data_IF_198607000334
#
_entry.id   IF_198607000334
#
_cell.length_a   1.000
_cell.length_b   1.000
_cell.length_c   1.000
_cell.angle_alpha   90.00
_cell.angle_beta   90.00
_cell.angle_gamma   90.00
#
_symmetry.space_group_name_H-M   'P 1'
#
loop_
_entity.id
_entity.type
_entity.pdbx_description
1 polymer ?
#
# COMPACT_ATOMS: atom_id res chain seq x y z
N UNK A 1 -2.10 26.46 16.93
CA UNK A 1 -1.82 25.63 18.06
C UNK A 1 -0.90 24.09 18.67
N UNK A 2 0.20 25.01 18.97
CA UNK A 2 0.95 23.89 19.05
C UNK A 2 0.77 22.66 20.10
N UNK A 3 0.20 21.14 19.74
CA UNK A 3 -0.06 20.34 20.83
C UNK A 3 1.09 19.73 21.38
N UNK A 4 2.26 19.87 20.92
CA UNK A 4 3.55 19.55 21.84
C UNK A 4 4.45 20.28 21.35
N UNK A 5 4.65 20.57 22.78
CA UNK A 5 6.16 22.28 22.88
C UNK A 5 7.18 21.03 22.78
N UNK A 6 7.89 20.86 21.70
CA UNK A 6 9.32 20.15 22.42
C UNK A 6 10.23 21.39 22.23
N UNK A 7 10.89 21.75 23.60
CA UNK A 7 11.24 22.97 23.60
C UNK A 7 13.29 22.32 23.88
N UNK A 8 13.52 21.39 23.00
CA UNK A 8 14.98 21.08 22.81
C UNK A 8 14.86 19.80 21.71
N UNK A 9 15.95 20.23 20.85
CA UNK A 9 16.08 19.53 19.75
C UNK A 9 16.87 17.98 20.03
N UNK A 10 15.87 16.99 19.65
CA UNK A 10 16.50 15.76 19.94
C UNK A 10 17.23 14.88 19.64
N UNK A 11 18.65 14.46 20.16
CA UNK A 11 19.99 14.25 19.12
C UNK A 11 19.95 12.78 18.10
N UNK A 12 19.06 12.81 17.34
CA UNK A 12 18.57 11.79 16.56
C UNK A 12 19.77 11.17 15.25
N UNK A 13 19.99 12.42 15.19
CA UNK A 13 21.22 11.96 14.22
C UNK A 13 22.40 11.15 14.71
N UNK A 14 22.48 11.43 16.18
CA UNK A 14 23.55 10.30 16.91
C UNK A 14 24.00 8.66 16.77
N UNK A 15 22.21 8.21 16.70
CA UNK A 15 21.83 7.17 16.37
C UNK A 15 21.24 6.81 15.03
N UNK A 16 21.67 7.84 14.16
CA UNK A 16 20.86 7.61 12.45
C UNK A 16 21.75 6.39 11.97
N UNK A 17 22.59 5.85 12.46
CA UNK A 17 23.11 4.71 11.65
C UNK A 17 23.16 3.66 12.08
N UNK A 18 22.56 3.03 13.19
CA UNK A 18 21.62 2.13 13.61
C UNK A 18 20.27 2.32 13.35
N UNK A 19 19.59 3.47 12.64
CA UNK A 19 18.46 3.05 12.07
C UNK A 19 18.28 2.73 10.25
N UNK A 20 19.79 3.36 10.37
CA UNK A 20 19.60 3.35 8.53
C UNK A 20 20.18 1.63 8.83
N UNK A 21 21.09 1.21 9.35
CA UNK A 21 20.95 -0.32 9.32
C UNK A 21 19.68 -1.04 9.51
N UNK A 22 18.84 -0.77 9.97
CA UNK A 22 17.76 -1.27 10.25
C UNK A 22 16.45 -1.23 9.15
N UNK A 23 16.83 0.35 8.54
CA UNK A 23 15.92 0.29 7.30
C UNK A 23 16.56 -0.64 6.16
N UNK A 24 18.22 -0.52 6.10
CA UNK A 24 18.73 -1.28 4.92
C UNK A 24 18.11 -3.03 4.97
N UNK A 25 18.42 -3.63 6.45
CA UNK A 25 17.93 -4.79 6.51
C UNK A 25 16.42 -4.75 6.17
N UNK A 26 16.09 -4.08 6.41
CA UNK A 26 14.64 -4.09 6.47
C UNK A 26 14.16 -4.63 4.99
N UNK A 27 14.47 -3.38 4.21
CA UNK A 27 14.62 -3.25 2.77
C UNK A 27 15.15 -5.03 2.10
N UNK A 28 16.15 -5.00 2.73
CA UNK A 28 16.66 -6.37 1.65
C UNK A 28 16.02 -7.43 2.56
N UNK A 29 15.35 -7.47 3.72
CA UNK A 29 14.44 -8.55 3.37
C UNK A 29 13.34 -8.38 2.73
N UNK A 30 13.23 -7.45 2.85
CA UNK A 30 11.75 -6.77 1.50
C UNK A 30 11.88 -7.13 0.27
N UNK A 31 12.93 -7.01 -0.50
CA UNK A 31 13.38 -7.46 -1.79
C UNK A 31 13.68 -8.62 -1.71
N UNK A 32 14.09 -9.49 -0.57
CA UNK A 32 14.60 -10.64 -0.51
C UNK A 32 13.08 -11.81 -0.53
N UNK A 33 12.12 -11.39 -0.02
CA UNK A 33 10.76 -11.85 0.37
C UNK A 33 10.12 -12.06 -1.43
N UNK A 34 10.00 -10.30 -2.05
CA UNK A 34 9.11 -10.20 -3.13
C UNK A 34 9.94 -10.68 -4.48
N UNK A 35 11.53 -11.36 -4.41
CA UNK A 35 11.77 -11.90 -5.16
C UNK A 35 12.27 -13.57 -4.94
N UNK A 36 11.85 -14.20 -4.02
CA UNK A 36 12.02 -15.60 -3.42
C UNK A 36 10.38 -15.88 -4.01
N UNK A 37 8.97 -15.44 -3.23
CA UNK A 37 8.00 -15.45 -3.26
C UNK A 37 7.08 -14.63 -4.24
N UNK A 38 7.76 -13.77 -4.82
CA UNK A 38 6.52 -12.97 -5.71
C UNK A 38 5.43 -12.26 -4.48
N UNK A 39 4.04 -11.76 -5.42
CA UNK A 39 3.12 -11.11 -5.07
C UNK A 39 2.15 -12.33 -5.01
N UNK A 40 1.26 -12.57 -4.40
CA UNK A 40 0.13 -12.81 -4.72
C UNK A 40 -0.95 -12.24 -5.09
N UNK A 41 -1.19 -11.97 -6.68
CA UNK A 41 -1.89 -11.29 -7.36
C UNK A 41 -3.35 -11.80 -7.03
N UNK A 42 -4.22 -10.92 -6.47
CA UNK A 42 -6.04 -11.42 -7.11
C UNK A 42 -6.67 -11.89 -8.41
N UNK A 43 -7.28 -12.28 -8.26
CA UNK A 43 -8.43 -12.31 -9.72
C UNK A 43 -8.56 -11.37 -10.55
N UNK A 44 -8.33 -10.04 -9.93
CA UNK A 44 -8.31 -8.76 -11.12
C UNK A 44 -7.27 -8.76 -12.14
N UNK A 45 -6.20 -9.05 -11.36
CA UNK A 45 -4.55 -8.89 -12.56
C UNK A 45 -4.71 -10.67 -12.98
N UNK A 46 -4.90 -11.80 -12.84
CA UNK A 46 -4.83 -13.21 -12.98
C UNK A 46 -6.28 -13.52 -13.72
N UNK A 47 -7.16 -13.33 -13.84
CA UNK A 47 -8.24 -13.48 -14.26
C UNK A 47 -9.12 -14.56 -13.69
N UNK A 48 -10.29 -14.43 -13.33
CA UNK A 48 -10.64 -15.88 -12.71
C UNK A 48 -12.17 -15.77 -12.05
N UNK A 49 -12.70 -16.59 -11.28
CA UNK A 49 -13.71 -16.64 -10.77
C UNK A 49 -13.77 -16.54 -9.05
N UNK A 50 -14.45 -15.61 -8.41
CA UNK A 50 -14.37 -15.76 -7.10
C UNK A 50 -15.86 -15.70 -6.64
N UNK A 51 -16.44 -16.66 -5.62
CA UNK A 51 -17.85 -16.77 -5.05
C UNK A 51 -17.50 -16.89 -3.71
N UNK A 52 -18.19 -16.01 -2.87
CA UNK A 52 -18.28 -15.85 -1.74
C UNK A 52 -20.40 -17.04 -1.48
N UNK A 53 -20.00 -17.58 -0.56
CA UNK A 53 -21.12 -18.60 0.10
C UNK A 53 -21.45 -18.60 1.88
N UNK A 54 -22.63 -18.06 2.04
CA UNK A 54 -22.49 -18.03 3.60
C UNK A 54 -23.22 -19.13 4.00
N UNK A 55 -22.97 -19.46 5.01
CA UNK A 55 -23.66 -20.34 5.89
C UNK A 55 -24.14 -20.61 7.15
N UNK A 56 -25.69 -20.95 7.23
CA UNK A 56 -26.33 -21.01 8.43
C UNK A 56 -25.61 -20.76 9.93
N UNK A 57 -24.03 -22.19 9.83
CA UNK A 57 -23.63 -22.49 10.90
C UNK A 57 -21.95 -22.45 10.20
N UNK A 58 -20.25 -22.72 11.39
CA UNK A 58 -19.49 -22.90 10.98
C UNK A 58 -19.35 -24.04 10.01
N UNK A 59 -18.71 -23.00 8.93
CA UNK A 59 -18.63 -23.90 7.33
C UNK A 59 -17.63 -24.94 7.59
N UNK A 60 -17.40 -25.85 6.88
CA UNK A 60 -16.33 -27.02 6.80
C UNK A 60 -15.76 -26.53 5.65
N UNK A 61 -14.78 -26.02 6.09
CA UNK A 61 -13.97 -25.55 4.96
C UNK A 61 -12.85 -27.15 4.05
N UNK A 62 -13.03 -27.63 4.50
CA UNK A 62 -12.35 -29.51 3.67
C UNK A 62 -13.32 -30.15 3.13
N UNK A 63 -14.42 -29.56 3.62
CA UNK A 63 -15.92 -30.85 2.81
C UNK A 63 -16.00 -29.22 1.42
N UNK A 64 -15.97 -28.30 1.34
CA UNK A 64 -15.97 -27.32 0.43
C UNK A 64 -15.15 -27.48 -0.56
N UNK A 65 -13.72 -27.39 0.01
CA UNK A 65 -12.21 -27.82 -0.65
C UNK A 65 -12.43 -29.18 -1.66
N UNK A 66 -12.64 -30.06 -1.04
CA UNK A 66 -13.22 -31.79 -1.41
C UNK A 66 -13.88 -31.46 -2.69
N UNK A 67 -15.01 -31.16 -2.31
CA UNK A 67 -16.02 -30.84 -3.36
C UNK A 67 -15.41 -29.85 -4.70
N UNK A 68 -15.09 -28.96 -4.93
CA UNK A 68 -14.93 -28.06 -5.46
C UNK A 68 -13.37 -28.27 -6.14
N UNK A 69 -12.21 -29.06 -5.77
CA UNK A 69 -11.00 -30.24 -6.19
C UNK A 69 -12.08 -30.87 -7.07
N UNK A 70 -12.76 -31.39 -6.66
CA UNK A 70 -13.34 -33.19 -7.26
C UNK A 70 -13.48 -32.28 -9.30
N UNK A 71 -14.29 -31.28 -9.01
CA UNK A 71 -14.26 -30.18 -10.68
C UNK A 71 -13.28 -29.95 -10.90
N UNK A 72 -11.97 -30.46 -10.82
CA UNK A 72 -10.98 -30.67 -12.01
C UNK A 72 -10.46 -29.36 -12.05
N UNK A 73 -11.06 -27.46 -11.57
CA UNK A 73 -10.45 -26.49 -11.98
C UNK A 73 -9.08 -25.91 -11.68
N UNK A 74 -8.28 -26.98 -11.33
CA UNK A 74 -7.11 -26.67 -11.05
C UNK A 74 -6.77 -26.48 -10.07
N UNK A 75 -5.50 -25.37 -9.69
CA UNK A 75 -5.02 -24.61 -8.19
C UNK A 75 -6.66 -24.07 -7.99
N UNK A 76 -7.00 -24.65 -6.65
CA UNK A 76 -8.65 -23.74 -6.03
C UNK A 76 -7.97 -23.41 -4.68
N UNK A 77 -8.40 -22.02 -4.67
CA UNK A 77 -8.38 -21.59 -2.84
C UNK A 77 -9.76 -21.50 -2.38
N UNK A 78 -9.92 -22.25 -1.17
CA UNK A 78 -11.09 -22.57 -0.59
C UNK A 78 -10.59 -21.84 1.13
N UNK A 79 -10.99 -20.78 2.07
CA UNK A 79 -10.86 -19.71 2.76
C UNK A 79 -12.00 -19.25 3.64
N UNK A 80 -11.88 -19.01 4.57
CA UNK A 80 -13.19 -18.34 5.47
C UNK A 80 -12.81 -16.94 5.02
N UNK A 81 -13.98 -15.99 4.77
CA UNK A 81 -14.06 -14.66 4.36
C UNK A 81 -14.71 -14.24 5.31
N UNK A 82 -14.29 -12.91 6.27
CA UNK A 82 -14.75 -12.34 7.44
C UNK A 82 -14.71 -13.14 8.83
N UNK A 83 -15.83 -14.24 8.59
CA UNK A 83 -16.81 -14.62 9.08
C UNK A 83 -16.34 -16.82 9.24
N UNK A 84 -15.97 -17.33 10.30
CA UNK A 84 -16.58 -18.54 10.22
C UNK A 84 -17.57 -19.51 9.65
N UNK A 85 -18.60 -18.42 9.27
CA UNK A 85 -19.32 -18.94 8.65
C UNK A 85 -19.52 -18.67 6.93
N UNK A 86 -18.67 -17.75 6.47
CA UNK A 86 -18.77 -16.97 4.66
C UNK A 86 -17.53 -18.18 4.59
N UNK A 87 -17.23 -18.44 3.55
CA UNK A 87 -16.92 -19.32 2.33
C UNK A 87 -16.17 -18.45 1.18
N UNK A 88 -14.97 -18.18 0.79
CA UNK A 88 -14.60 -17.73 -0.18
C UNK A 88 -14.30 -18.60 -1.22
N UNK A 89 -14.21 -19.17 -2.33
CA UNK A 89 -13.81 -20.04 -2.94
C UNK A 89 -13.21 -19.17 -4.42
N UNK A 90 -11.92 -19.11 -5.16
CA UNK A 90 -10.98 -18.38 -6.14
C UNK A 90 -11.04 -20.13 -6.86
N UNK A 91 -11.56 -19.43 -8.58
CA UNK A 91 -11.23 -20.25 -9.42
C UNK A 91 -10.23 -19.86 -10.66
N UNK A 92 -9.75 -20.24 -10.67
CA UNK A 92 -8.71 -20.16 -12.21
C UNK A 92 -9.84 -19.91 -13.15
N UNK A 93 -9.53 -19.68 -14.24
CA UNK A 93 -9.98 -19.06 -16.17
C UNK A 93 -9.47 -20.50 -16.46
N UNK A 94 -10.75 -21.50 -17.34
CA UNK A 94 -10.47 -22.49 -17.61
C UNK A 94 -10.87 -22.20 -19.66
N UNK A 95 -10.17 -22.36 -20.53
CA UNK A 95 -10.36 -22.51 -21.58
C UNK A 95 -11.85 -22.91 -22.02
N UNK A 96 -12.24 -22.27 -22.60
CA UNK A 96 -13.82 -22.74 -23.18
C UNK A 96 -15.19 -22.77 -22.27
N UNK A 97 -14.97 -22.35 -21.14
CA UNK A 97 -16.28 -22.16 -20.28
C UNK A 97 -16.74 -21.29 -20.32
N UNK A 98 -17.78 -20.45 -20.00
CA UNK A 98 -18.40 -19.02 -19.73
C UNK A 98 -18.16 -18.99 -18.27
N UNK A 99 -17.41 -18.07 -18.12
CA UNK A 99 -16.93 -17.99 -16.10
C UNK A 99 -18.17 -18.23 -15.21
N UNK A 100 -19.61 -17.64 -15.94
CA UNK A 100 -20.56 -16.89 -15.45
C UNK A 100 -21.71 -18.35 -15.06
N UNK A 101 -21.35 -19.21 -16.01
CA UNK A 101 -21.35 -21.05 -15.97
C UNK A 101 -20.90 -21.62 -14.46
N UNK A 102 -19.79 -20.90 -14.60
CA UNK A 102 -18.64 -21.55 -13.41
C UNK A 102 -19.34 -21.44 -12.14
N UNK A 103 -19.90 -20.37 -11.72
CA UNK A 103 -20.51 -19.71 -10.73
C UNK A 103 -21.40 -20.75 -10.46
N UNK A 104 -22.84 -21.33 -11.22
CA UNK A 104 -23.71 -21.97 -11.60
C UNK A 104 -23.45 -23.33 -10.65
N UNK A 105 -22.18 -24.06 -11.69
CA UNK A 105 -21.91 -25.36 -11.58
C UNK A 105 -21.56 -25.91 -9.97
N UNK A 106 -20.40 -24.45 -9.38
CA UNK A 106 -19.85 -24.73 -8.57
C UNK A 106 -20.87 -24.44 -7.07
N UNK A 107 -21.73 -23.54 -6.99
CA UNK A 107 -22.81 -23.33 -6.47
C UNK A 107 -23.38 -24.91 -6.44
N UNK A 108 -24.40 -25.33 -7.78
CA UNK A 108 -24.83 -26.54 -7.69
C UNK A 108 -24.23 -27.70 -7.22
N UNK A 109 -23.09 -28.33 -7.14
CA UNK A 109 -21.86 -28.92 -6.65
C UNK A 109 -22.12 -28.37 -5.17
N UNK A 110 -21.53 -27.50 -4.54
CA UNK A 110 -21.62 -27.72 -3.06
C UNK A 110 -23.09 -27.72 -2.60
N UNK A 111 -24.21 -26.98 -3.59
CA UNK A 111 -25.94 -27.38 -3.16
C UNK A 111 -26.13 -28.83 -2.69
N UNK A 112 -25.34 -29.78 -4.00
CA UNK A 112 -26.28 -30.91 -3.54
C UNK A 112 -25.34 -31.85 -2.38
N UNK A 113 -23.67 -31.34 -2.46
CA UNK A 113 -22.82 -31.47 -1.03
C UNK A 113 -23.34 -31.77 0.34
N UNK A 114 -24.38 -30.32 0.59
CA UNK A 114 -25.07 -29.77 1.77
C UNK A 114 -26.77 -30.43 1.48
N UNK A 115 -27.07 -31.87 0.38
CA UNK A 115 -28.33 -32.61 0.72
C UNK A 115 -29.69 -31.16 -0.17
N UNK A 116 -28.89 -30.42 -0.40
CA UNK A 116 -29.92 -29.21 -1.29
C UNK A 116 -30.34 -29.82 -2.58
N UNK A 117 -31.44 -28.70 -3.47
CA UNK A 117 -31.37 -28.67 -4.77
C UNK A 117 -31.49 -27.11 -4.98
N UNK A 118 -30.60 -26.70 -6.11
CA UNK A 118 -30.58 -25.56 -6.51
C UNK A 118 -32.20 -25.06 -7.15
N UNK A 119 -32.83 -24.15 -6.92
CA UNK A 119 -33.74 -23.27 -7.61
C UNK A 119 -33.75 -21.67 -7.97
N UNK A 120 -33.93 -21.51 -8.63
CA UNK A 120 -34.26 -20.17 -9.40
C UNK A 120 -35.04 -19.45 -8.20
N UNK A 121 -35.14 -18.74 -7.56
CA UNK A 121 -35.79 -17.91 -6.74
C UNK A 121 -35.71 -15.90 -7.57
N UNK A 122 -36.86 -15.91 -8.14
CA UNK A 122 -36.86 -14.47 -8.56
C UNK A 122 -37.27 -13.43 -7.13
N UNK A 123 -36.59 -12.41 -6.61
CA UNK A 123 -36.09 -11.59 -5.44
C UNK A 123 -37.30 -10.66 -6.52
N UNK A 124 -37.79 -9.72 -5.57
CA UNK A 124 -38.51 -8.52 -5.86
C UNK A 124 -37.37 -7.58 -4.62
N UNK A 125 -36.13 -6.84 -5.35
CA UNK A 125 -35.55 -5.76 -4.51
C UNK A 125 -36.41 -4.70 -4.12
N UNK A 126 -36.12 -4.42 -2.77
CA UNK A 126 -36.91 -2.95 -2.11
C UNK A 126 -37.23 -1.47 -3.02
N UNK A 127 -36.36 -1.45 -4.41
CA UNK A 127 -36.76 -1.05 -5.20
C UNK A 127 -37.59 -1.29 -6.60
N UNK A 128 -38.04 -2.66 -6.46
CA UNK A 128 -38.94 -2.73 -7.24
C UNK A 128 -38.63 -3.46 -8.55
N UNK A 129 -37.67 -4.17 -7.98
CA UNK A 129 -36.63 -4.94 -10.04
C UNK A 129 -36.30 -6.50 -9.13
N UNK A 130 -37.35 -7.51 -10.37
CA UNK A 130 -36.97 -8.54 -10.30
C UNK A 130 -35.85 -9.48 -10.65
N UNK A 131 -34.47 -9.66 -9.25
CA UNK A 131 -33.86 -9.89 -9.38
C UNK A 131 -34.11 -11.77 -9.47
N UNK A 132 -33.58 -12.62 -10.47
CA UNK A 132 -33.24 -13.96 -10.17
C UNK A 132 -31.89 -14.17 -9.47
N UNK A 133 -32.14 -14.98 -8.29
CA UNK A 133 -31.24 -15.70 -7.90
C UNK A 133 -31.33 -16.99 -7.90
N UNK A 134 -30.21 -18.10 -7.32
CA UNK A 134 -29.91 -19.19 -7.44
C UNK A 134 -29.96 -19.70 -5.78
N UNK A 135 -30.87 -19.78 -5.68
CA UNK A 135 -31.53 -20.58 -3.86
C UNK A 135 -30.66 -21.63 -3.61
N UNK A 136 -30.27 -22.30 -2.65
CA UNK A 136 -30.20 -23.71 -2.37
C UNK A 136 -31.18 -23.94 -1.42
N UNK A 137 -31.95 -24.97 -1.30
CA UNK A 137 -32.58 -25.25 -0.66
C UNK A 137 -32.80 -26.88 -0.28
N UNK A 138 -33.08 -27.45 0.93
CA UNK A 138 -33.24 -29.24 0.84
C UNK A 138 -34.59 -29.18 0.87
N UNK A 139 -34.82 -30.65 1.35
CA UNK A 139 -36.53 -31.17 1.43
C UNK A 139 -37.20 -30.69 2.37
N UNK A 140 -36.23 -30.41 3.38
CA UNK A 140 -36.92 -29.96 4.71
C UNK A 140 -37.38 -28.54 4.61
N UNK A 141 -36.93 -27.63 3.54
CA UNK A 141 -37.05 -26.56 3.09
C UNK A 141 -36.05 -25.39 4.07
N UNK A 142 -35.11 -25.97 4.38
CA UNK A 142 -34.02 -24.94 4.80
C UNK A 142 -33.09 -24.87 3.67
N UNK A 143 -32.19 -23.48 4.06
CA UNK A 143 -31.10 -23.17 3.38
C UNK A 143 -29.96 -23.43 3.54
N UNK A 144 -29.28 -24.41 3.51
CA UNK A 144 -28.04 -25.01 3.92
C UNK A 144 -26.84 -24.12 3.43
N UNK A 145 -26.86 -23.68 3.07
CA UNK A 145 -25.69 -22.66 1.69
C UNK A 145 -26.61 -20.95 0.89
N UNK A 146 -26.23 -19.91 1.04
CA UNK A 146 -26.60 -19.16 0.62
C UNK A 146 -25.72 -18.54 -0.70
N UNK A 147 -25.69 -18.49 -1.51
CA UNK A 147 -24.98 -17.12 -2.50
C UNK A 147 -25.14 -16.00 -2.03
N UNK A 148 -23.48 -15.62 -1.28
CA UNK A 148 -23.69 -14.35 -1.07
C UNK A 148 -23.42 -12.82 -2.03
N UNK A 149 -21.81 -13.22 -2.68
CA UNK A 149 -21.67 -12.75 -4.05
C UNK A 149 -20.76 -13.54 -4.95
N UNK A 150 -20.91 -12.98 -6.15
CA UNK A 150 -20.05 -13.83 -7.42
C UNK A 150 -19.45 -12.61 -8.26
N UNK A 151 -17.94 -12.89 -8.38
CA UNK A 151 -17.27 -12.16 -9.38
C UNK A 151 -16.50 -12.91 -9.95
N UNK A 152 -16.61 -11.94 -11.50
CA UNK A 152 -15.64 -12.68 -12.72
C UNK A 152 -14.99 -11.95 -13.61
N UNK A 153 -13.66 -12.43 -13.49
CA UNK A 153 -13.40 -11.40 -14.05
C UNK A 153 -12.42 -12.21 -15.34
N UNK A 154 -12.32 -11.64 -16.53
CA UNK A 154 -11.97 -12.52 -17.79
C UNK A 154 -10.44 -12.03 -18.15
N UNK A 155 -10.08 -13.24 -18.49
CA UNK A 155 -8.50 -13.25 -18.90
C UNK A 155 -7.66 -11.67 -19.49
N UNK A 156 -8.35 -11.43 -20.46
CA UNK A 156 -7.99 -10.11 -20.99
C UNK A 156 -8.19 -9.25 -20.41
N UNK A 157 -9.28 -8.92 -19.42
CA UNK A 157 -9.73 -7.55 -18.68
C UNK A 157 -8.95 -8.20 -17.88
N UNK A 158 -8.18 -8.79 -17.27
CA UNK A 158 -6.73 -8.97 -16.04
C UNK A 158 -5.41 -8.04 -16.92
N UNK A 159 -5.21 -8.98 -17.60
CA UNK A 159 -3.91 -8.49 -18.26
C UNK A 159 -3.99 -7.23 -18.59
N UNK A 160 -5.23 -6.45 -19.31
CA UNK A 160 -5.04 -5.37 -19.41
C UNK A 160 -5.39 -4.39 -17.47
N UNK A 161 -6.27 -5.03 -16.89
CA UNK A 161 -5.62 -4.08 -15.58
C UNK A 161 -4.14 -4.76 -15.06
N UNK A 162 -3.48 -5.51 -15.09
CA UNK A 162 -2.09 -5.41 -14.84
C UNK A 162 -1.19 -4.45 -15.74
N UNK A 163 -1.21 -4.51 -16.55
CA UNK A 163 -0.49 -3.51 -17.13
C UNK A 163 -0.88 -2.13 -17.04
N UNK A 164 -2.35 -1.68 -17.08
CA UNK A 164 -2.74 -0.57 -16.57
C UNK A 164 -2.18 0.07 -15.32
N UNK A 165 -2.45 -0.71 -14.31
CA UNK A 165 -2.04 -0.80 -12.87
C UNK A 165 -0.23 -0.04 -12.87
N UNK A 166 0.45 -1.58 -13.61
CA UNK A 166 1.54 -1.00 -13.85
C UNK A 166 2.05 0.61 -14.47
N UNK A 167 1.28 0.78 -15.50
CA UNK A 167 1.65 1.74 -16.17
C UNK A 167 1.39 3.43 -15.14
N UNK A 168 0.12 2.98 -14.20
CA UNK A 168 -0.56 4.48 -13.00
C UNK A 168 0.39 3.99 -12.55
N UNK A 169 1.38 2.97 -11.63
CA UNK A 169 2.28 3.16 -11.02
C UNK A 169 3.79 3.64 -11.68
N UNK A 170 3.74 3.64 -12.74
CA UNK A 170 5.31 4.17 -13.37
C UNK A 170 4.99 5.88 -13.62
N UNK A 171 3.80 6.33 -14.02
CA UNK A 171 3.72 7.81 -14.43
C UNK A 171 3.28 8.22 -13.54
N UNK A 172 2.67 8.02 -12.18
CA UNK A 172 2.91 8.53 -10.76
C UNK A 172 4.39 8.84 -9.80
N UNK A 173 5.16 7.80 -10.10
CA UNK A 173 6.45 7.86 -10.18
C UNK A 173 7.48 8.85 -10.39
N UNK A 174 6.92 8.48 -11.88
CA UNK A 174 7.75 9.69 -12.65
C UNK A 174 7.41 11.67 -12.29
N UNK A 175 6.13 11.42 -12.40
CA UNK A 175 5.47 13.12 -11.85
C UNK A 175 5.79 13.37 -10.45
N UNK A 176 6.35 12.63 -9.49
CA UNK A 176 6.64 12.56 -8.30
C UNK A 176 8.11 12.93 -8.52
N UNK A 177 9.01 12.17 -9.49
CA UNK A 177 10.44 12.44 -9.47
C UNK A 177 10.57 13.72 -10.66
N UNK A 178 9.83 14.45 -11.46
CA UNK A 178 10.06 15.24 -11.46
C UNK A 178 9.55 16.67 -10.98
N UNK A 179 8.56 16.54 -10.24
CA UNK A 179 7.93 17.73 -8.92
C UNK A 179 9.31 17.50 -7.92
N UNK A 180 9.77 16.80 -7.02
CA UNK A 180 10.92 16.60 -6.65
C UNK A 180 12.36 17.79 -7.66
N UNK A 181 12.48 16.92 -8.62
CA UNK A 181 13.50 17.93 -9.18
C UNK A 181 13.69 19.32 -9.29
N UNK A 182 12.15 20.10 -9.88
CA UNK A 182 11.87 20.98 -9.40
C UNK A 182 11.35 21.81 -8.28
N UNK A 183 11.40 21.14 -7.19
CA UNK A 183 11.12 21.28 -5.76
C UNK A 183 12.45 21.63 -5.30
N UNK A 184 13.03 21.31 -5.58
CA UNK A 184 14.22 20.83 -4.62
C UNK A 184 15.64 20.70 -5.58
N UNK A 185 16.73 21.03 -4.99
CA UNK A 185 18.53 21.12 -5.34
C UNK A 185 18.58 19.18 -5.85
N UNK A 186 19.49 18.94 -6.43
CA UNK A 186 19.06 17.92 -7.29
C UNK A 186 19.78 16.77 -5.78
N UNK A 187 20.34 16.88 -5.21
CA UNK A 187 20.29 16.23 -3.83
C UNK A 187 19.59 15.67 -2.60
N UNK A 188 18.80 16.96 -3.05
CA UNK A 188 17.35 16.66 -1.95
C UNK A 188 16.42 15.41 -3.25
N UNK A 189 16.27 15.83 -4.28
CA UNK A 189 15.33 15.25 -4.65
C UNK A 189 16.20 13.79 -4.96
N UNK A 190 17.23 13.29 -5.38
CA UNK A 190 17.76 12.45 -5.53
C UNK A 190 17.23 11.43 -4.27
N UNK A 191 17.64 12.05 -2.73
CA UNK A 191 17.24 11.80 -1.25
C UNK A 191 15.55 11.13 -1.14
N UNK A 192 14.43 12.44 -1.81
CA UNK A 192 13.25 12.01 -1.66
C UNK A 192 12.90 11.06 -2.60
N UNK A 193 13.72 10.38 -3.83
CA UNK A 193 13.10 9.19 -5.06
C UNK A 193 13.52 8.30 -4.11
N UNK A 194 14.66 8.09 -3.66
CA UNK A 194 14.80 6.67 -2.79
C UNK A 194 14.31 6.59 -1.61
N UNK A 195 14.17 7.54 -0.81
CA UNK A 195 13.34 7.19 0.54
C UNK A 195 11.70 6.93 0.35
N UNK A 196 11.17 7.82 -1.10
CA UNK A 196 9.77 6.99 -1.86
C UNK A 196 10.18 5.80 -2.03
N UNK A 197 10.56 4.89 -3.10
CA UNK A 197 11.32 4.40 -3.71
C UNK A 197 11.12 2.78 -2.62
N UNK A 198 12.17 3.14 -1.45
CA UNK A 198 12.37 2.33 -0.29
C UNK A 198 10.76 2.10 0.54
N UNK A 199 9.87 3.34 0.32
CA UNK A 199 8.64 2.60 1.10
C UNK A 199 7.72 1.84 0.92
N UNK A 200 7.73 2.11 -1.23
CA UNK A 200 6.84 1.09 -1.88
C UNK A 200 7.59 0.00 -2.11
N UNK A 201 8.63 -0.40 -1.52
CA UNK A 201 9.31 -1.68 -1.63
C UNK A 201 8.94 -2.24 -0.64
N UNK A 202 9.54 -2.05 0.93
CA UNK A 202 8.67 -2.34 2.12
C UNK A 202 7.48 -3.02 2.17
N UNK A 203 6.17 -1.55 1.31
CA UNK A 203 4.72 -2.16 1.47
C UNK A 203 4.56 -3.57 0.32
N UNK A 204 5.52 -3.62 -0.25
CA UNK A 204 5.28 -4.86 -1.38
C UNK A 204 6.07 -6.08 -0.39
N UNK A 205 7.32 -5.80 -0.05
CA UNK A 205 7.97 -7.08 0.66
C UNK A 205 7.37 -7.36 1.81
N UNK A 206 6.39 -6.61 2.53
CA UNK A 206 5.28 -7.45 3.73
C UNK A 206 4.25 -8.27 3.11
N UNK A 207 3.54 -7.41 1.90
CA UNK A 207 2.48 -8.39 1.29
C UNK A 207 3.33 -9.80 0.55
N UNK A 208 4.00 -10.02 0.15
CA UNK A 208 5.01 -10.89 -0.26
C UNK A 208 5.27 -11.64 0.63
N UNK A 209 6.08 -11.30 1.50
CA UNK A 209 6.38 -12.08 2.81
C UNK A 209 5.24 -13.04 3.43
N UNK A 210 4.42 -12.24 3.91
CA UNK A 210 2.81 -12.78 4.27
C UNK A 210 1.89 -13.27 3.71
N UNK A 211 2.48 -13.12 1.85
CA UNK A 211 1.17 -13.80 0.95
C UNK A 211 0.43 -13.30 0.67
N UNK A 212 -0.22 -11.69 1.42
CA UNK A 212 -1.03 -11.06 1.38
C UNK A 212 -1.79 -10.94 -0.44
N UNK A 213 -2.91 -10.81 -0.39
CA UNK A 213 -3.63 -10.42 -1.53
C UNK A 213 -2.95 -9.53 -1.91
N UNK A 214 -2.66 -8.97 -3.52
CA UNK A 214 -2.43 -8.02 -3.97
C UNK A 214 -3.66 -7.51 -5.09
N UNK A 215 -4.46 -6.86 -4.12
CA UNK A 215 -5.64 -5.81 -5.37
C UNK A 215 -5.47 -4.98 -6.31
N UNK A 216 -6.56 -4.36 -6.84
CA UNK A 216 -6.19 -3.05 -7.63
C UNK A 216 -6.40 -1.67 -6.42
N UNK A 217 -7.52 -2.48 -5.02
CA UNK A 217 -7.68 -1.58 -4.10
C UNK A 217 -6.19 -1.74 -3.33
N UNK A 218 -5.13 -2.35 -2.68
CA UNK A 218 -4.06 -2.47 -2.45
C UNK A 218 -3.21 -2.02 -3.56
N UNK A 219 -3.40 -1.64 -4.50
CA UNK A 219 -2.29 -0.77 -5.20
C UNK A 219 -2.88 0.52 -5.37
N UNK A 220 -3.95 1.05 -5.09
CA UNK A 220 -4.06 1.89 -4.95
C UNK A 220 -4.10 2.49 -3.52
N UNK A 221 -4.36 1.76 -2.64
CA UNK A 221 -3.09 2.65 -0.94
C UNK A 221 -1.79 3.09 -1.43
N UNK A 222 -1.54 1.87 -2.31
CA UNK A 222 0.32 2.29 -2.50
C UNK A 222 0.05 3.53 -3.05
N UNK A 223 -0.52 4.07 -4.12
CA UNK A 223 -0.19 5.39 -4.49
C UNK A 223 -1.01 6.19 -4.06
N UNK A 224 -1.72 6.34 -3.10
CA UNK A 224 -1.84 7.13 -1.93
C UNK A 224 -1.10 7.26 -0.53
N UNK A 225 -0.18 6.41 -0.36
CA UNK A 225 0.62 6.16 0.17
C UNK A 225 1.90 6.73 -0.48
N UNK A 226 2.40 6.83 -1.13
CA UNK A 226 3.49 7.34 -1.92
C UNK A 226 3.25 8.83 -1.93
N UNK A 227 1.49 9.50 -2.33
CA UNK A 227 1.75 10.66 -1.89
C UNK A 227 1.79 11.61 -0.56
N UNK A 228 1.78 10.75 0.61
CA UNK A 228 2.01 11.23 1.53
C UNK A 228 3.42 10.96 2.52
N UNK A 229 4.01 10.05 1.90
CA UNK A 229 5.56 10.38 1.92
C UNK A 229 6.46 11.33 1.28
N UNK A 230 5.90 11.47 0.08
CA UNK A 230 6.29 12.78 -0.67
C UNK A 230 6.14 13.80 0.46
N UNK A 231 4.91 13.67 0.69
CA UNK A 231 4.49 14.96 1.59
C UNK A 231 5.51 15.76 2.55
N UNK A 232 5.88 14.20 3.95
CA UNK A 232 6.88 14.05 4.62
C UNK A 232 7.75 14.94 4.76
N UNK A 233 8.37 14.13 3.53
CA UNK A 233 10.26 14.32 2.62
C UNK A 233 9.96 15.60 2.83
N UNK A 234 9.04 16.01 1.76
CA UNK A 234 9.40 18.14 1.29
C UNK A 234 9.09 18.88 2.57
N UNK A 235 8.10 18.55 3.41
CA UNK A 235 8.25 19.25 5.00
C UNK A 235 10.08 19.13 5.80
N UNK A 236 10.58 18.14 5.90
CA UNK A 236 11.60 17.99 6.59
C UNK A 236 12.51 19.14 5.48
N UNK A 237 12.59 18.67 4.09
CA UNK A 237 13.73 19.23 3.38
C UNK A 237 13.80 20.55 3.87
N UNK A 238 12.44 21.01 3.33
CA UNK A 238 12.27 22.72 3.78
C UNK A 238 12.66 23.14 4.80
N UNK A 239 12.52 22.53 6.18
CA UNK A 239 12.80 22.75 7.36
C UNK A 239 14.39 22.90 7.83
N UNK A 240 14.89 21.62 6.44
CA UNK A 240 16.55 21.93 6.86
C UNK A 240 17.07 22.79 5.93
N UNK A 241 16.23 23.21 4.67
CA UNK A 241 16.49 24.47 4.05
C UNK A 241 16.62 25.74 4.93
N UNK A 242 15.41 26.00 5.52
CA UNK A 242 15.08 27.11 6.44
C UNK A 242 16.50 27.06 7.48
N UNK A 243 16.75 25.86 8.44
CA UNK A 243 17.52 25.96 9.45
C UNK A 243 19.00 26.35 8.61
N UNK A 244 19.25 25.73 7.52
CA UNK A 244 20.50 26.37 7.15
C UNK A 244 20.66 27.35 6.54
N UNK A 245 19.83 28.57 6.49
CA UNK A 245 19.66 29.47 6.16
C UNK A 245 19.55 30.85 7.12
N UNK A 246 18.88 30.17 8.22
CA UNK A 246 19.00 30.84 9.31
C UNK A 246 19.81 30.76 10.66
N UNK A 247 20.13 30.05 10.81
CA UNK A 247 21.21 29.24 12.03
C UNK A 247 22.65 28.90 11.32
N UNK A 248 23.42 29.81 11.04
CA UNK A 248 24.90 29.72 10.91
C UNK A 248 25.64 29.15 11.31
N UNK A 249 25.83 28.73 12.52
CA UNK A 249 26.70 28.33 13.53
C UNK A 249 26.46 26.40 13.74
N UNK A 250 25.49 26.38 13.39
CA UNK A 250 25.08 24.94 13.38
C UNK A 250 25.76 23.97 12.35
N UNK A 251 25.91 22.66 12.15
CA UNK A 251 26.97 21.50 12.23
C UNK A 251 25.66 21.22 11.11
N UNK A 252 26.13 20.27 10.29
CA UNK A 252 24.91 20.12 9.40
C UNK A 252 24.18 18.34 10.01
N UNK A 253 24.72 17.77 10.98
CA UNK A 253 23.80 17.19 12.09
C UNK A 253 22.18 17.89 12.63
N UNK A 254 23.60 19.17 13.48
CA UNK A 254 22.73 19.80 14.54
C UNK A 254 21.22 20.53 13.59
N UNK A 255 21.35 20.80 12.58
CA UNK A 255 20.85 21.08 11.44
C UNK A 255 19.29 20.32 11.00
N UNK A 256 19.72 19.13 10.67
CA UNK A 256 18.91 18.09 10.50
C UNK A 256 18.25 17.74 11.86
N UNK A 257 18.38 17.19 13.27
CA UNK A 257 17.93 17.10 14.39
C UNK A 257 16.93 18.51 14.27
N UNK A 258 17.19 19.65 14.38
CA UNK A 258 16.58 20.95 14.53
C UNK A 258 15.20 21.13 13.88
N UNK A 259 15.22 20.32 12.59
CA UNK A 259 14.54 20.52 11.25
C UNK A 259 12.91 19.09 11.77
N UNK A 260 13.94 18.21 12.11
CA UNK A 260 12.86 17.06 12.26
C UNK A 260 12.28 17.27 13.89
N UNK A 261 12.86 18.24 14.51
CA UNK A 261 12.28 18.28 15.78
C UNK A 261 11.28 19.10 15.76
N UNK A 262 11.60 20.49 14.60
CA UNK A 262 10.73 21.37 15.00
C UNK A 262 9.29 20.74 13.78
N UNK A 263 9.58 19.85 13.22
CA UNK A 263 8.38 19.62 12.34
C UNK A 263 7.39 18.54 12.95
N UNK A 264 7.91 17.89 13.92
CA UNK A 264 7.76 16.63 14.76
C UNK A 264 6.41 16.65 14.58
N UNK A 265 5.71 17.75 15.29
CA UNK A 265 4.29 17.96 15.93
C UNK A 265 3.56 17.94 15.09
N UNK A 266 3.47 18.46 13.92
CA UNK A 266 3.08 18.83 12.76
C UNK A 266 3.13 17.12 12.27
N UNK A 267 4.08 16.38 11.69
CA UNK A 267 4.00 14.79 11.80
C UNK A 267 3.00 14.00 12.29
N UNK A 268 2.87 14.18 13.82
CA UNK A 268 2.62 13.47 14.62
C UNK A 268 1.13 13.60 14.51
N UNK A 269 1.03 15.04 14.15
CA UNK A 269 -0.94 15.35 14.32
C UNK A 269 -1.38 14.89 13.11
N UNK A 270 -0.95 15.06 11.52
CA UNK A 270 -1.12 14.49 10.15
C UNK A 270 -1.56 13.05 10.01
N UNK A 271 0.07 12.42 10.46
CA UNK A 271 -0.32 11.03 10.85
C UNK A 271 -1.03 10.75 11.36
N UNK A 272 -1.18 10.96 12.65
CA UNK A 272 -1.68 10.65 14.18
C UNK A 272 -3.07 10.34 13.81
N UNK A 273 -3.75 11.41 12.81
CA UNK A 273 -5.05 11.79 12.57
C UNK A 273 -5.27 10.66 11.36
N UNK A 274 -4.63 10.50 10.19
CA UNK A 274 -4.99 9.35 9.00
C UNK A 274 -5.05 8.17 9.58
N UNK A 275 -3.36 7.81 10.95
CA UNK A 275 -3.74 6.29 10.98
C UNK A 275 -4.94 5.94 11.78
N UNK A 276 -5.22 7.24 12.69
CA UNK A 276 -6.41 6.84 13.69
C UNK A 276 -7.62 6.52 12.62
N UNK A 277 -7.79 7.23 11.31
CA UNK A 277 -9.23 6.90 10.29
C UNK A 277 -8.68 5.76 9.61
N UNK A 278 -7.20 4.93 8.99
CA UNK A 278 -7.04 3.59 8.70
C UNK A 278 -7.30 2.87 9.42
N UNK A 279 -6.78 2.83 11.13
CA UNK A 279 -7.04 2.04 12.20
C UNK A 279 -8.53 1.42 12.43
N UNK A 280 -9.52 2.62 11.83
CA UNK A 280 -10.70 2.38 12.01
C UNK A 280 -11.40 1.51 10.96
N UNK A 281 -11.16 2.04 9.65
CA UNK A 281 -11.29 0.78 8.55
C UNK A 281 -10.38 -0.36 8.68
N UNK A 282 -9.16 -0.63 9.31
CA UNK A 282 -8.72 -1.70 9.92
C UNK A 282 -9.68 -2.70 10.57
N UNK A 283 -10.28 -2.32 11.05
CA UNK A 283 -11.10 -2.98 12.65
C UNK A 283 -12.31 -3.04 12.40
N UNK A 284 -13.14 -1.73 11.62
CA UNK A 284 -14.45 -2.22 11.54
C UNK A 284 -14.84 -1.94 9.31
N UNK A 285 -13.57 -1.93 8.65
CA UNK A 285 -14.10 -2.13 6.87
C UNK A 285 -14.55 -2.73 6.81
N UNK A 286 -14.01 -4.36 7.05
CA UNK A 286 -14.64 -5.67 7.06
C UNK A 286 -13.51 -5.78 5.49
N UNK A 287 -13.43 -7.28 5.23
CA UNK A 287 -12.77 -8.18 4.44
C UNK A 287 -11.83 -7.55 2.96
N UNK A 288 -13.30 -6.63 2.44
CA UNK A 288 -13.13 -6.11 1.14
C UNK A 288 -11.56 -5.10 1.51
N UNK A 289 -11.75 -4.48 2.44
CA UNK A 289 -11.21 -3.28 2.82
C UNK A 289 -9.91 -3.61 3.90
N UNK A 290 -9.81 -4.70 4.63
CA UNK A 290 -8.33 -5.01 5.50
C UNK A 290 -7.65 -5.08 4.69
N UNK A 291 -6.81 -5.38 3.69
CA UNK A 291 -5.61 -5.46 2.86
C UNK A 291 -5.31 -3.85 2.70
N UNK A 292 -6.54 -2.89 1.97
CA UNK A 292 -6.02 -1.66 1.57
C UNK A 292 -6.02 -1.05 2.67
N UNK A 293 -6.27 -1.31 3.89
CA UNK A 293 -6.16 -0.40 5.39
C UNK A 293 -5.05 -0.67 5.75
N UNK A 294 -4.11 -2.21 5.26
CA UNK A 294 -3.13 -2.63 6.32
C UNK A 294 -1.79 -2.22 5.33
N UNK A 295 -2.27 -1.83 3.97
CA UNK A 295 -1.30 -1.40 3.24
C UNK A 295 -0.96 0.09 3.59
N UNK A 296 -2.23 0.53 3.69
CA UNK A 296 -1.84 2.62 3.93
C UNK A 296 -1.42 2.29 5.52
N UNK A 297 -1.61 1.40 6.35
CA UNK A 297 -0.87 1.45 7.64
C UNK A 297 0.51 1.44 7.62
N UNK A 298 0.92 0.26 7.41
CA UNK A 298 2.42 0.34 7.11
C UNK A 298 3.12 0.69 5.95
N UNK A 299 2.33 1.55 5.23
CA UNK A 299 2.85 2.80 4.51
C UNK A 299 3.59 4.12 4.86
N UNK A 300 1.88 4.55 6.16
CA UNK A 300 1.96 5.87 6.84
C UNK A 300 2.96 5.46 8.11
N UNK A 301 3.49 3.98 8.52
CA UNK A 301 4.19 4.19 9.54
C UNK A 301 5.76 4.18 9.25
N UNK A 302 5.99 3.46 8.18
CA UNK A 302 6.82 3.48 7.50
C UNK A 302 7.57 4.71 6.92
N UNK A 303 6.47 4.99 6.17
CA UNK A 303 6.80 6.38 5.36
C UNK A 303 7.40 8.03 6.50
N UNK A 304 6.71 7.64 7.73
CA UNK A 304 7.44 8.81 8.73
C UNK A 304 9.08 8.62 9.23
N UNK A 305 8.51 7.00 9.25
CA UNK A 305 10.50 6.74 9.28
C UNK A 305 11.08 6.82 8.31
N UNK A 306 10.70 6.64 7.30
CA UNK A 306 11.82 7.04 5.75
C UNK A 306 12.25 8.12 6.05
N UNK A 307 11.26 9.27 5.76
CA UNK A 307 11.19 10.64 5.78
C UNK A 307 12.05 11.24 6.66
N UNK A 308 12.14 10.63 7.85
CA UNK A 308 13.11 11.29 8.82
C UNK A 308 14.45 10.65 9.15
N UNK A 309 14.35 9.24 8.52
CA UNK A 309 15.84 8.72 8.87
C UNK A 309 16.66 8.39 7.53
N UNK A 310 15.88 7.59 6.35
CA UNK A 310 16.65 7.12 5.28
C UNK A 310 16.77 8.76 4.31
N UNK A 311 15.44 9.42 4.01
CA UNK A 311 16.08 10.60 3.14
C UNK A 311 16.89 11.56 4.02
N UNK A 312 17.08 12.01 5.06
CA UNK A 312 18.15 12.66 5.54
C UNK A 312 19.54 11.87 6.33
N UNK A 313 19.78 10.92 6.08
CA UNK A 313 20.63 10.30 5.72
C UNK A 313 21.35 10.25 4.47
N UNK A 314 20.34 9.58 3.32
CA UNK A 314 20.79 10.02 2.40
C UNK A 314 21.21 11.46 1.62
N UNK A 315 20.91 12.40 2.21
CA UNK A 315 20.72 13.75 1.86
C UNK A 315 22.40 13.93 2.22
N UNK A 316 22.70 13.48 3.59
CA UNK A 316 24.33 14.05 4.33
C UNK A 316 25.12 12.97 3.39
N UNK A 317 24.83 11.60 2.99
CA UNK A 317 25.62 10.63 2.38
C UNK A 317 25.95 11.54 1.21
N UNK A 318 25.13 12.31 0.41
CA UNK A 318 25.13 13.65 -0.73
C UNK A 318 26.00 14.10 -0.40
N UNK A 319 26.83 15.05 0.90
CA UNK A 319 27.38 15.51 1.20
C UNK A 319 26.71 16.68 0.53
N UNK A 320 25.42 17.77 1.59
CA UNK A 320 24.76 18.25 1.03
C UNK A 320 25.59 19.16 2.25
N UNK A 321 25.92 20.64 1.77
CA UNK A 321 26.52 21.71 2.26
C UNK A 321 25.43 22.83 2.52
N UNK A 322 25.79 23.92 3.58
CA UNK A 322 25.41 24.84 3.08
C UNK A 322 25.27 25.62 2.18
N UNK A 323 26.53 25.75 1.76
CA UNK A 323 26.94 26.02 -0.01
C UNK A 323 25.87 25.74 -1.16
N UNK A 324 25.08 24.61 -0.93
CA UNK A 324 24.86 23.98 -2.06
C UNK A 324 22.89 24.81 -2.22
N UNK A 325 22.70 25.48 -1.04
CA UNK A 325 21.50 25.45 -0.56
C UNK A 325 21.36 27.60 -0.55
N UNK A 326 22.50 27.79 0.26
CA UNK A 326 22.51 29.03 -0.24
C UNK A 326 23.92 30.16 -1.02
N UNK A 327 22.88 30.22 -2.35
CA UNK A 327 23.90 31.07 -3.16
C UNK A 327 24.80 32.02 -2.33
N UNK A 328 26.07 32.12 -2.20
CA UNK A 328 26.98 33.33 -1.57
C UNK A 328 26.71 34.46 -2.56
N UNK A 329 26.13 35.60 -2.28
CA UNK A 329 26.01 36.47 -2.99
C UNK A 329 27.40 36.56 -2.93
N UNK A 330 28.23 36.73 -4.21
CA UNK A 330 29.82 37.16 -4.20
C UNK A 330 29.29 38.80 -3.86
N UNK A 331 29.87 39.52 -3.07
CA UNK A 331 30.42 40.76 -2.56
C UNK A 331 31.11 41.01 -3.33
N UNK A 332 30.99 41.62 -4.88
CA UNK A 332 31.59 42.44 -5.85
C UNK A 332 32.68 43.62 -5.13
N UNK A 333 32.55 44.14 -3.80
CA UNK A 333 32.76 44.74 -3.01
C UNK A 333 33.38 44.44 -1.85
N UNK A 334 34.10 43.05 -1.65
CA UNK A 334 35.32 43.38 -0.90
C UNK A 334 36.72 43.67 -1.19
N UNK A 335 37.07 44.28 -0.69
CA UNK A 335 38.60 44.99 -0.97
C UNK A 335 39.51 44.03 -0.81
N UNK A 336 39.45 42.70 -0.08
CA UNK A 336 40.52 41.79 0.25
C UNK A 336 40.31 40.81 -0.11
N UNK A 337 39.23 40.40 -1.34
CA UNK A 337 38.70 39.41 -2.27
C UNK A 337 39.99 39.03 -3.13
N UNK A 338 40.95 38.08 -3.03
CA UNK A 338 42.28 37.50 -3.31
C UNK A 338 41.80 37.33 -5.02
N UNK A 339 40.29 37.01 -5.32
CA UNK A 339 40.13 37.12 -6.68
C UNK A 339 39.57 38.06 -7.62
N UNK A 340 39.50 38.90 -6.47
CA UNK A 340 38.84 40.41 -7.08
C UNK A 340 39.30 40.95 -8.54
N UNK A 341 39.21 40.84 -9.32
CA UNK A 341 39.64 41.48 -11.03
C UNK A 341 40.07 40.24 -12.20
N UNK A 342 39.47 39.28 -11.81
CA UNK A 342 39.67 38.17 -12.30
C UNK A 342 38.23 37.98 -13.69
N UNK A 343 38.36 38.91 -14.93
CA UNK A 343 37.39 38.55 -15.92
C UNK A 343 38.04 37.41 -16.86
N UNK A 344 37.28 36.55 -17.50
CA UNK A 344 37.39 35.56 -18.52
C UNK A 344 37.62 36.55 -19.91
#
# INVERSE_FOLDING_TARGET
>A
MELFRIKRDLPLMKHALIFNAISFITFAAAVFFLVTRGLHFSIEFTGGTVIEVAYPQAADIEKTRLVVEKMGYGEVQVQNFGSSRDVMIRLPVRPGEKQTEVVGKVFGELCKADAGTVSEHQEVTAQGEQVSKQICKTAAGAEPLKLSRSEVVGPAVGDELAHDAAKALGVTVLGIMIYLAIRFEWKFAVAGIIANLHDVVIILGFFAFFQWEFSLAVLAAILAVLGYSVNESVVIFDRVREAFRKFRKMNTHEVIDHAITSTMSRTIITHGCTQLMVVSMLLFGGPTLHYFAVALTIGILFGIYSSVFVAAAIAMWLGVKREDLVKTAVNRDDPNDPNAGAVV
#
